data_IF_711726826826
#
_entry.id   IF_711726826826
#
_cell.length_a   1.000
_cell.length_b   1.000
_cell.length_c   1.000
_cell.angle_alpha   90.00
_cell.angle_beta   90.00
_cell.angle_gamma   90.00
#
_symmetry.space_group_name_H-M   'P 1'
#
loop_
_entity.id
_entity.type
_entity.pdbx_description
1 polymer ?
#
# COMPACT_ATOMS: atom_id res chain seq x y z
N UNK A 1 -8.19 -6.73 21.31
CA UNK A 1 -6.93 -7.62 20.97
C UNK A 1 -5.99 -6.50 21.62
N UNK A 2 -4.81 -6.70 21.97
CA UNK A 2 -3.73 -5.82 22.08
C UNK A 2 -3.31 -4.79 21.79
N UNK A 3 -2.30 -3.88 21.36
CA UNK A 3 -1.93 -2.95 20.14
C UNK A 3 -1.02 -4.11 19.86
N UNK A 4 -0.06 -4.54 20.52
CA UNK A 4 1.41 -5.20 20.03
C UNK A 4 0.69 -6.73 18.88
N UNK A 5 -0.37 -7.09 19.25
CA UNK A 5 -1.20 -8.43 18.52
C UNK A 5 -1.89 -7.63 17.29
N UNK A 6 -2.23 -6.66 17.26
CA UNK A 6 -2.73 -6.07 15.75
C UNK A 6 -1.67 -5.58 15.15
N UNK A 7 -0.12 -4.85 15.76
CA UNK A 7 0.41 -4.67 14.99
C UNK A 7 1.76 -5.77 14.36
N UNK A 8 1.85 -7.19 15.06
CA UNK A 8 2.27 -8.11 14.11
C UNK A 8 0.82 -8.93 13.46
N UNK A 9 -0.29 -8.52 13.66
CA UNK A 9 -1.00 -8.85 12.74
C UNK A 9 -0.82 -8.05 11.57
N UNK A 10 -1.12 -6.69 11.18
CA UNK A 10 -1.12 -6.36 9.63
C UNK A 10 0.04 -6.20 9.43
N UNK A 11 1.50 -6.78 9.88
CA UNK A 11 2.80 -6.65 9.26
C UNK A 11 2.43 -7.90 8.27
N UNK A 12 1.92 -9.23 8.77
CA UNK A 12 2.03 -10.37 8.45
C UNK A 12 0.52 -10.33 7.76
N UNK A 13 -0.64 -9.82 7.30
CA UNK A 13 -1.56 -9.19 6.35
C UNK A 13 -0.71 -8.53 4.92
N UNK A 14 0.19 -7.37 5.84
CA UNK A 14 0.50 -7.16 4.54
C UNK A 14 2.05 -7.24 3.86
N UNK A 15 2.32 -8.15 4.35
CA UNK A 15 3.59 -9.02 3.98
C UNK A 15 3.64 -10.22 2.67
N UNK A 16 2.14 -10.58 2.94
CA UNK A 16 1.79 -11.85 2.64
C UNK A 16 1.01 -11.06 1.17
N UNK A 17 -0.05 -9.64 1.38
CA UNK A 17 -0.45 -9.23 0.35
C UNK A 17 0.23 -8.93 -1.21
N UNK A 18 1.03 -8.85 -1.54
CA UNK A 18 1.76 -9.05 -2.77
C UNK A 18 2.09 -10.41 -3.38
N UNK A 19 2.00 -11.01 -2.52
CA UNK A 19 2.32 -12.71 -2.91
C UNK A 19 0.89 -13.17 -3.15
N UNK A 20 -0.27 -13.12 -2.18
CA UNK A 20 -1.62 -13.20 -2.60
C UNK A 20 -2.33 -12.54 -3.52
N UNK A 21 -1.60 -11.11 -4.39
CA UNK A 21 -1.88 -10.80 -5.66
C UNK A 21 -1.66 -11.76 -6.36
N UNK A 22 -0.38 -12.05 -6.31
CA UNK A 22 0.23 -12.76 -7.57
C UNK A 22 -0.67 -14.24 -7.58
N UNK A 23 -1.15 -14.95 -6.79
CA UNK A 23 -1.60 -16.12 -6.98
C UNK A 23 -3.23 -15.86 -7.11
N UNK A 24 -3.77 -14.68 -6.67
CA UNK A 24 -4.64 -14.32 -7.10
C UNK A 24 -5.47 -14.38 -8.56
N UNK A 25 -4.23 -13.83 -9.71
CA UNK A 25 -4.32 -13.64 -11.37
C UNK A 25 -4.37 -15.14 -11.52
N UNK A 26 -3.52 -16.23 -10.72
CA UNK A 26 -3.36 -17.26 -11.66
C UNK A 26 -4.72 -18.21 -12.07
N UNK A 27 -4.67 -18.13 -13.25
CA UNK A 27 -6.11 -18.81 -13.96
C UNK A 27 -7.18 -18.09 -14.15
N UNK A 28 -7.39 -16.88 -13.30
CA UNK A 28 -8.82 -16.14 -13.75
C UNK A 28 -7.81 -14.13 -14.06
N UNK A 29 -6.75 -14.37 -14.15
CA UNK A 29 -6.43 -13.27 -14.88
C UNK A 29 -6.52 -11.87 -13.94
N UNK A 30 -5.75 -10.94 -13.91
CA UNK A 30 -5.69 -9.71 -12.84
C UNK A 30 -6.21 -8.84 -12.81
N UNK A 31 -7.63 -8.57 -14.25
CA UNK A 31 -8.45 -7.71 -14.00
C UNK A 31 -9.86 -8.13 -13.30
N UNK A 32 -9.82 -9.54 -13.23
CA UNK A 32 -11.01 -10.39 -12.61
C UNK A 32 -10.99 -10.49 -11.34
N UNK A 33 -9.53 -10.84 -10.80
CA UNK A 33 -8.67 -11.16 -9.61
C UNK A 33 -9.37 -9.96 -8.71
N UNK A 34 -8.64 -8.77 -8.84
CA UNK A 34 -8.99 -7.20 -8.49
C UNK A 34 -10.54 -6.94 -8.46
N UNK A 35 -10.94 -7.35 -9.33
CA UNK A 35 -12.60 -6.56 -9.34
C UNK A 35 -13.32 -7.95 -8.68
N UNK A 36 -12.90 -9.07 -8.31
CA UNK A 36 -13.80 -9.97 -7.38
C UNK A 36 -13.31 -9.78 -5.76
N UNK A 37 -11.88 -9.84 -5.57
CA UNK A 37 -11.65 -9.11 -4.31
C UNK A 37 -12.13 -7.59 -3.61
N UNK A 38 -12.41 -7.18 -4.53
CA UNK A 38 -13.27 -5.33 -3.94
C UNK A 38 -14.53 -6.12 -4.31
N UNK A 39 -15.15 -7.01 -4.88
CA UNK A 39 -16.87 -7.08 -4.70
C UNK A 39 -16.87 -7.87 -3.59
N UNK A 40 -15.97 -8.67 -2.79
CA UNK A 40 -15.95 -9.39 -1.64
C UNK A 40 -15.69 -8.05 -0.55
N UNK A 41 -15.03 -7.09 -0.99
CA UNK A 41 -15.02 -6.56 0.41
C UNK A 41 -15.87 -5.41 0.60
N UNK A 42 -16.43 -4.88 -0.80
CA UNK A 42 -17.82 -4.24 -0.42
C UNK A 42 -19.00 -4.92 0.43
N UNK A 43 -19.48 -6.40 0.12
CA UNK A 43 -20.19 -6.79 0.57
C UNK A 43 -20.36 -7.19 2.08
N UNK A 44 -18.37 -7.37 2.44
CA UNK A 44 -18.03 -7.76 3.87
C UNK A 44 -18.38 -6.28 4.90
N UNK A 45 -17.74 -5.05 3.76
CA UNK A 45 -17.79 -3.92 4.49
C UNK A 45 -19.76 -3.20 4.86
N UNK A 46 -20.31 -3.78 4.01
CA UNK A 46 -21.73 -3.94 4.07
C UNK A 46 -22.46 -4.69 5.35
N UNK A 47 -21.92 -5.70 5.58
CA UNK A 47 -22.23 -6.33 6.26
C UNK A 47 -22.01 -5.86 7.79
N UNK A 48 -20.69 -5.84 7.68
CA UNK A 48 -19.80 -4.94 9.05
C UNK A 48 -20.73 -4.00 9.43
N UNK A 49 -21.09 -2.89 8.88
CA UNK A 49 -21.69 -1.07 9.46
C UNK A 49 -22.92 -1.81 9.45
N UNK A 50 -23.24 -3.13 8.53
CA UNK A 50 -25.05 -3.33 9.22
C UNK A 50 -25.04 -3.95 10.67
N UNK A 51 -24.15 -4.98 10.65
CA UNK A 51 -23.96 -5.27 12.04
C UNK A 51 -23.61 -4.71 13.43
N UNK A 52 -22.84 -3.55 13.13
CA UNK A 52 -21.99 -2.46 13.63
C UNK A 52 -22.92 -1.46 14.15
N UNK A 53 -23.91 -1.57 13.31
CA UNK A 53 -24.99 0.28 13.00
C UNK A 53 -24.54 1.28 13.01
N UNK A 54 -23.52 0.96 12.44
CA UNK A 54 -22.48 2.49 11.77
C UNK A 54 -22.85 3.08 10.41
N UNK A 55 -23.87 4.44 10.80
CA UNK A 55 -24.41 4.90 9.66
C UNK A 55 -23.64 5.45 8.38
N UNK A 56 -23.89 4.98 7.27
CA UNK A 56 -22.97 6.10 6.11
C UNK A 56 -23.52 7.30 5.72
N UNK A 57 -22.27 8.33 6.76
CA UNK A 57 -22.21 9.78 6.18
C UNK A 57 -22.53 10.39 4.82
N UNK A 58 -23.54 11.09 4.26
CA UNK A 58 -23.68 11.32 2.90
C UNK A 58 -23.66 12.89 2.59
N UNK A 59 -22.93 13.73 3.44
CA UNK A 59 -22.85 14.96 3.12
C UNK A 59 -21.46 15.37 2.25
N UNK A 60 -21.57 16.81 1.93
CA UNK A 60 -20.74 16.65 0.77
C UNK A 60 -19.37 16.83 1.07
N UNK A 61 -18.62 16.23 2.10
CA UNK A 61 -17.15 16.16 2.50
C UNK A 61 -17.15 14.53 2.24
N UNK A 62 -17.79 13.78 2.94
CA UNK A 62 -18.07 12.64 3.20
C UNK A 62 -17.77 12.03 1.73
N UNK A 63 -18.86 12.40 0.74
CA UNK A 63 -19.29 11.70 -0.56
C UNK A 63 -17.74 12.87 -1.44
N UNK A 64 -16.87 13.52 -1.27
CA UNK A 64 -15.56 14.02 -1.57
C UNK A 64 -14.90 13.12 -1.03
N UNK A 65 -14.53 12.83 -0.07
CA UNK A 65 -13.56 11.47 0.80
C UNK A 65 -13.60 10.58 -0.39
N UNK A 66 -14.99 9.83 -0.04
CA UNK A 66 -15.15 8.70 -0.83
C UNK A 66 -14.96 8.44 -2.60
N UNK A 67 -14.92 9.77 -3.01
CA UNK A 67 -14.58 9.96 -4.41
C UNK A 67 -13.17 9.96 -4.68
N UNK A 68 -12.51 10.65 -3.91
CA UNK A 68 -11.06 11.21 -3.83
C UNK A 68 -10.14 9.05 -3.50
N UNK A 69 -10.85 9.31 -2.47
CA UNK A 69 -10.25 7.39 -1.94
C UNK A 69 -10.47 6.22 -3.01
N UNK A 70 -12.08 6.50 -3.57
CA UNK A 70 -12.28 5.46 -4.63
C UNK A 70 -11.19 5.38 -5.81
N UNK A 71 -11.36 6.70 -6.02
CA UNK A 71 -10.26 6.86 -7.67
C UNK A 71 -8.75 6.41 -7.54
N UNK A 72 -8.40 6.61 -6.18
CA UNK A 72 -7.33 6.63 -5.69
C UNK A 72 -6.74 5.08 -5.68
N UNK A 73 -7.47 4.25 -4.97
CA UNK A 73 -7.74 2.85 -4.84
C UNK A 73 -7.97 2.33 -5.57
N UNK A 74 -8.70 2.31 -7.28
CA UNK A 74 -8.94 1.88 -8.35
C UNK A 74 -7.90 1.79 -9.16
N UNK A 75 -6.84 3.44 -9.08
CA UNK A 75 -6.21 3.28 -9.93
C UNK A 75 -4.53 2.41 -9.41
N UNK A 76 -4.59 3.01 -8.01
CA UNK A 76 -3.35 1.84 -7.14
C UNK A 76 -3.58 0.73 -7.02
N UNK A 77 -4.40 0.31 -7.27
CA UNK A 77 -5.04 -1.37 -7.20
C UNK A 77 -5.10 -2.24 -8.77
N UNK A 78 -5.36 -1.42 -9.68
CA UNK A 78 -5.18 -1.76 -11.11
C UNK A 78 -4.19 -1.89 -11.62
N UNK A 79 -3.04 -0.88 -11.71
CA UNK A 79 -1.46 -0.68 -11.43
C UNK A 79 -0.77 -1.53 -11.26
N UNK A 80 -1.04 -2.19 -9.88
CA UNK A 80 -0.56 -3.22 -9.31
C UNK A 80 -0.72 -4.10 -9.40
N UNK A 81 -1.99 -4.71 -9.77
CA UNK A 81 -2.39 -6.31 -10.20
C UNK A 81 -1.62 -6.22 -11.68
N UNK A 82 -1.71 -5.41 -12.27
CA UNK A 82 -1.18 -4.90 -13.64
C UNK A 82 0.22 -5.57 -13.63
N UNK A 83 0.82 -4.72 -12.93
CA UNK A 83 2.06 -5.14 -12.79
C UNK A 83 2.71 -6.38 -11.96
N UNK A 84 1.35 -7.20 -11.52
CA UNK A 84 2.34 -8.62 -10.51
C UNK A 84 2.47 -9.60 -11.72
N UNK A 85 2.12 -9.10 -13.22
CA UNK A 85 2.47 -10.09 -13.97
C UNK A 85 3.57 -10.15 -14.55
N UNK A 86 4.13 -9.04 -14.00
CA UNK A 86 5.78 -8.76 -14.68
C UNK A 86 6.99 -8.62 -13.78
N UNK A 87 6.34 -8.33 -12.53
CA UNK A 87 7.33 -8.26 -11.42
C UNK A 87 7.19 -9.51 -10.33
N UNK A 88 7.91 -9.58 -9.29
CA UNK A 88 8.11 -10.35 -8.01
C UNK A 88 7.34 -9.53 -7.12
N UNK A 89 6.67 -10.30 -6.11
CA UNK A 89 6.00 -10.01 -5.19
C UNK A 89 6.83 -9.09 -4.14
N UNK A 90 7.70 -9.66 -3.92
CA UNK A 90 8.54 -8.91 -2.86
C UNK A 90 8.97 -7.31 -3.72
N UNK A 91 8.84 -7.08 -4.85
CA UNK A 91 9.20 -5.47 -5.73
C UNK A 91 7.77 -5.11 -5.55
N UNK A 92 6.94 -5.49 -5.37
CA UNK A 92 5.33 -5.01 -5.14
C UNK A 92 5.54 -4.30 -3.94
N UNK A 93 5.88 -4.98 -2.70
CA UNK A 93 5.66 -4.58 -1.52
C UNK A 93 7.47 -3.09 -1.57
N UNK A 94 8.27 -3.63 -1.99
CA UNK A 94 9.79 -2.93 -1.95
C UNK A 94 9.41 -1.47 -2.43
N UNK A 95 8.21 -1.36 -3.28
CA UNK A 95 7.96 0.22 -4.36
C UNK A 95 6.87 0.78 -3.43
N UNK A 96 6.20 0.06 -2.94
CA UNK A 96 4.78 0.08 -1.88
C UNK A 96 5.76 1.23 -0.21
N UNK A 97 6.85 0.66 -0.37
CA UNK A 97 7.74 0.90 0.44
C UNK A 97 8.31 2.59 0.79
N UNK A 98 8.25 3.04 -1.03
CA UNK A 98 8.13 4.86 -1.40
C UNK A 98 7.17 5.66 -0.65
N UNK A 99 5.68 4.71 -0.46
CA UNK A 99 4.71 5.70 -0.49
C UNK A 99 4.33 6.58 0.67
N UNK A 100 5.25 6.32 1.80
CA UNK A 100 5.28 7.90 2.70
C UNK A 100 6.25 8.72 2.31
N UNK A 101 7.07 8.38 1.42
CA UNK A 101 8.22 9.49 0.91
C UNK A 101 7.26 10.48 -0.17
N UNK A 102 6.27 9.61 -0.90
CA UNK A 102 5.90 10.06 -1.92
C UNK A 102 4.19 11.04 -1.25
N UNK A 103 4.13 10.69 -0.23
CA UNK A 103 3.04 11.38 0.38
C UNK A 103 3.55 12.77 1.13
N UNK A 104 4.65 12.18 1.64
CA UNK A 104 4.98 13.88 2.17
C UNK A 104 5.97 14.61 1.18
N UNK A 105 5.89 14.42 -0.01
CA UNK A 105 6.49 15.02 -0.91
C UNK A 105 4.86 15.97 -1.36
N UNK A 106 4.09 14.68 -1.09
CA UNK A 106 2.52 15.54 -1.99
C UNK A 106 1.97 16.79 -1.24
N UNK A 107 2.14 16.12 0.05
CA UNK A 107 1.89 16.62 1.53
C UNK A 107 2.22 18.63 1.19
N UNK A 108 3.78 18.30 1.51
CA UNK A 108 4.48 19.75 1.24
C UNK A 108 4.01 20.73 -0.17
N UNK A 109 3.84 20.33 -1.45
CA UNK A 109 3.53 20.71 -2.52
C UNK A 109 1.98 20.98 -2.42
N UNK A 110 1.11 20.38 -1.98
CA UNK A 110 -0.70 20.41 -2.33
C UNK A 110 -0.83 21.37 -0.90
N UNK A 111 -0.40 20.65 0.13
CA UNK A 111 -0.93 21.15 1.50
C UNK A 111 -0.18 22.60 2.02
N UNK A 112 1.25 22.87 1.75
CA UNK A 112 2.11 23.53 2.74
C UNK A 112 2.06 23.31 3.91
N UNK A 113 2.31 22.42 4.68
CA UNK A 113 1.54 21.71 5.53
C UNK A 113 2.77 21.24 6.44
N UNK A 114 3.84 20.90 5.90
CA UNK A 114 5.16 20.69 6.30
C UNK A 114 6.60 21.71 5.74
N UNK A 115 7.18 21.41 6.72
CA UNK A 115 8.44 21.86 6.62
C UNK A 115 9.37 21.18 6.13
N UNK A 116 10.38 21.16 5.19
CA UNK A 116 11.47 20.65 4.60
C UNK A 116 12.76 20.55 5.52
N UNK A 117 12.67 19.69 6.34
CA UNK A 117 13.75 19.21 7.11
C UNK A 117 14.80 19.02 6.07
N UNK A 118 16.25 18.70 7.10
CA UNK A 118 17.52 18.29 6.13
C UNK A 118 17.58 16.98 6.05
N UNK A 119 16.71 16.52 7.16
CA UNK A 119 16.58 14.99 7.22
C UNK A 119 15.82 14.19 6.17
N UNK A 120 14.66 15.23 6.36
CA UNK A 120 13.29 14.59 5.17
C UNK A 120 13.97 14.98 4.06
N UNK A 121 14.38 16.02 3.14
CA UNK A 121 15.41 16.10 1.95
C UNK A 121 15.91 14.79 1.86
N UNK A 122 17.03 14.49 3.03
CA UNK A 122 18.31 13.43 2.65
C UNK A 122 17.48 12.18 2.76
N UNK A 123 16.52 12.17 3.43
CA UNK A 123 15.44 10.56 3.51
C UNK A 123 15.18 10.68 1.93
N UNK A 124 14.40 11.18 1.45
CA UNK A 124 13.88 11.60 -0.26
C UNK A 124 15.27 10.62 -1.07
N UNK A 125 16.01 11.26 -0.99
CA UNK A 125 16.99 11.27 -2.03
C UNK A 125 17.70 10.11 -2.16
N UNK A 126 17.74 9.38 -0.45
CA UNK A 126 18.08 8.05 -0.40
C UNK A 126 17.14 7.08 -0.72
N UNK A 127 15.55 7.56 -0.75
CA UNK A 127 14.69 6.41 -1.15
C UNK A 127 14.75 6.27 -2.61
N UNK A 128 14.69 7.88 -3.34
CA UNK A 128 15.10 7.64 -5.06
C UNK A 128 16.57 6.53 -5.55
N UNK A 129 17.61 7.00 -5.27
CA UNK A 129 18.66 6.06 -4.95
C UNK A 129 18.29 5.13 -4.96
N UNK A 130 17.61 4.66 -4.19
CA UNK A 130 17.38 3.12 -3.68
C UNK A 130 15.94 2.16 -5.31
N UNK A 131 14.77 3.60 -5.42
CA UNK A 131 14.29 3.30 -6.48
C UNK A 131 15.12 3.33 -7.62
N UNK A 132 16.11 3.93 -8.17
CA UNK A 132 17.14 3.69 -9.47
C UNK A 132 17.96 2.56 -8.99
N UNK A 133 18.28 2.07 -8.08
CA UNK A 133 18.97 0.66 -8.00
C UNK A 133 18.00 -0.15 -8.54
N UNK A 134 16.45 -0.36 -7.70
CA UNK A 134 15.62 -1.22 -8.18
C UNK A 134 15.46 -1.74 -9.67
N UNK A 135 14.81 -0.22 -10.26
CA UNK A 135 15.27 -0.34 -11.80
C UNK A 135 16.06 -0.63 -12.62
N UNK A 136 17.54 -0.49 -12.31
CA UNK A 136 18.61 -0.53 -12.48
C UNK A 136 18.11 -2.85 -12.53
N UNK A 137 17.96 -3.11 -11.53
CA UNK A 137 17.70 -4.29 -11.17
C UNK A 137 16.49 -5.30 -12.62
N UNK A 138 15.84 -4.35 -12.78
CA UNK A 138 15.03 -4.62 -14.09
C UNK A 138 15.14 -4.45 -15.40
N UNK A 139 16.83 -3.87 -15.55
CA UNK A 139 16.98 -3.72 -16.74
C UNK A 139 17.96 -4.53 -17.70
N UNK A 140 18.11 -5.77 -16.65
CA UNK A 140 18.31 -6.97 -17.17
C UNK A 140 17.71 -8.25 -16.89
N UNK A 141 16.45 -7.67 -17.01
CA UNK A 141 14.92 -8.26 -17.16
C UNK A 141 14.06 -8.16 -18.55
N UNK A 142 13.22 -8.83 -19.04
CA UNK A 142 12.20 -8.78 -19.87
C UNK A 142 11.60 -7.47 -19.98
N UNK A 143 11.82 -7.08 -21.34
CA UNK A 143 11.22 -5.40 -21.56
C UNK A 143 9.63 -5.12 -21.07
N UNK A 144 8.92 -6.37 -20.41
CA UNK A 144 7.69 -6.34 -19.65
C UNK A 144 8.36 -5.87 -18.33
N UNK A 145 9.17 -6.13 -17.78
CA UNK A 145 9.38 -6.52 -16.27
C UNK A 145 9.56 -4.23 -15.64
N UNK A 146 10.13 -3.68 -17.02
CA UNK A 146 10.77 -2.35 -16.68
C UNK A 146 9.18 -1.51 -16.56
N UNK A 147 8.11 -2.24 -18.01
CA UNK A 147 6.66 -1.74 -17.77
C UNK A 147 5.43 -1.92 -16.50
N UNK A 148 5.80 -3.23 -15.75
CA UNK A 148 5.96 -3.37 -14.67
C UNK A 148 6.05 -2.55 -13.64
N UNK A 149 7.23 -2.32 -13.54
CA UNK A 149 7.87 -1.16 -12.76
C UNK A 149 7.27 0.14 -13.09
N UNK A 150 7.26 0.57 -13.65
CA UNK A 150 7.00 1.41 -14.23
C UNK A 150 5.68 1.88 -13.81
N UNK A 151 4.48 1.00 -14.19
CA UNK A 151 2.95 0.96 -13.68
C UNK A 151 3.05 0.76 -12.10
N UNK A 152 3.36 0.06 -11.23
CA UNK A 152 4.25 0.11 -9.86
C UNK A 152 4.09 1.45 -9.39
N UNK A 153 5.06 1.95 -9.57
CA UNK A 153 5.23 3.35 -9.49
C UNK A 153 4.27 4.34 -9.22
N UNK A 154 3.74 3.94 -10.67
CA UNK A 154 2.24 5.15 -10.87
C UNK A 154 1.51 4.61 -10.13
N UNK A 155 1.24 3.42 -9.41
CA UNK A 155 0.23 2.79 -8.52
C UNK A 155 0.17 3.80 -6.95
N UNK A 156 1.95 3.39 -6.90
CA UNK A 156 2.49 4.20 -5.48
C UNK A 156 2.20 5.55 -5.49
N UNK A 157 2.25 6.29 -6.42
CA UNK A 157 2.18 7.75 -6.42
C UNK A 157 0.79 7.93 -6.94
N UNK A 158 -0.25 7.17 -7.21
CA UNK A 158 -1.97 7.06 -7.26
C UNK A 158 -1.84 6.95 -5.63
N UNK A 159 -1.59 6.08 -4.74
CA UNK A 159 -1.99 6.13 -3.41
C UNK A 159 -1.63 7.12 -2.53
N UNK A 160 -0.93 7.24 -3.00
CA UNK A 160 -0.09 8.99 -2.19
C UNK A 160 -1.12 10.02 -2.39
N UNK A 161 -0.74 10.50 -3.36
CA UNK A 161 -2.23 11.70 -4.38
C UNK A 161 -3.43 11.15 -3.35
N UNK A 162 -4.21 10.17 -3.46
CA UNK A 162 -5.00 9.73 -2.46
C UNK A 162 -5.21 10.25 -1.00
N UNK A 163 -4.21 9.96 -0.74
CA UNK A 163 -3.92 10.14 0.99
C UNK A 163 -3.93 11.53 0.81
N UNK A 164 -2.99 12.16 0.23
CA UNK A 164 -2.97 13.92 0.49
C UNK A 164 -4.20 14.24 -0.06
N UNK A 165 -5.52 13.85 -0.93
CA UNK A 165 -6.37 14.59 -1.56
C UNK A 165 -7.40 14.12 -0.11
N UNK A 166 -7.67 12.87 0.52
CA UNK A 166 -8.14 12.27 1.69
C UNK A 166 -7.95 13.58 2.99
N UNK A 167 -6.68 13.83 3.04
CA UNK A 167 -6.29 15.03 4.00
C UNK A 167 -6.68 15.98 4.05
N UNK A 168 -6.33 16.86 2.58
CA UNK A 168 -7.38 17.99 1.83
C UNK A 168 -8.60 17.93 2.25
N UNK A 169 -9.30 16.85 2.10
CA UNK A 169 -10.65 17.03 2.40
C UNK A 169 -11.45 17.23 3.70
N UNK A 170 -10.31 16.66 4.45
CA UNK A 170 -10.53 16.59 6.12
C UNK A 170 -12.03 16.21 6.68
N UNK A 171 -12.53 15.03 5.79
CA UNK A 171 -13.36 14.52 6.55
C UNK A 171 -13.65 13.45 7.89
N UNK A 172 -14.50 13.66 8.72
CA UNK A 172 -14.37 12.80 10.32
C UNK A 172 -14.77 11.59 9.93
N UNK A 173 -15.80 11.35 8.93
CA UNK A 173 -16.44 9.88 8.96
C UNK A 173 -15.56 8.74 9.38
N UNK A 174 -16.42 7.72 10.00
CA UNK A 174 -15.99 6.47 10.83
C UNK A 174 -15.07 5.83 9.55
N UNK A 175 -14.08 5.16 9.86
CA UNK A 175 -13.42 4.60 8.97
C UNK A 175 -13.71 3.48 8.03
N UNK A 176 -14.37 2.70 8.62
CA UNK A 176 -15.25 1.54 7.99
C UNK A 176 -16.13 2.18 7.07
N UNK A 177 -16.96 3.35 7.21
CA UNK A 177 -17.99 4.09 6.43
C UNK A 177 -17.24 4.50 5.24
N UNK A 178 -15.94 5.24 5.23
CA UNK A 178 -15.11 5.80 4.51
C UNK A 178 -14.81 4.87 3.71
N UNK A 179 -13.88 3.97 4.05
CA UNK A 179 -13.76 2.32 3.11
C UNK A 179 -14.63 1.64 2.32
N UNK A 180 -15.67 1.74 3.01
CA UNK A 180 -17.00 1.06 2.41
C UNK A 180 -17.45 2.33 1.20
N UNK A 181 -17.84 3.21 1.20
CA UNK A 181 -18.16 4.51 0.10
C UNK A 181 -17.12 4.84 -0.67
N UNK A 182 -15.27 4.09 -0.55
CA UNK A 182 -14.44 4.26 -1.27
C UNK A 182 -14.70 3.01 -2.40
N UNK A 183 -15.10 1.58 -1.83
CA UNK A 183 -15.45 0.49 -2.75
C UNK A 183 -16.29 0.96 -3.35
N UNK A 184 -17.70 1.59 -2.64
CA UNK A 184 -18.28 1.32 -3.39
C UNK A 184 -18.14 2.27 -4.83
N UNK A 185 -17.63 4.00 -4.60
CA UNK A 185 -16.62 4.29 -5.94
C UNK A 185 -16.46 3.38 -6.99
N UNK A 186 -15.55 3.18 -6.08
CA UNK A 186 -14.49 1.96 -6.83
C UNK A 186 -14.91 0.86 -8.05
N UNK A 187 -15.97 -0.08 -7.13
CA UNK A 187 -16.11 -1.43 -7.64
C UNK A 187 -16.87 -1.27 -8.92
N UNK A 188 -17.27 -0.35 -9.68
CA UNK A 188 -17.76 -0.24 -10.91
C UNK A 188 -16.61 0.33 -11.67
N UNK A 189 -15.72 0.80 -11.54
CA UNK A 189 -14.42 1.49 -12.11
C UNK A 189 -13.78 -0.28 -12.28
N UNK A 190 -13.45 -1.05 -10.92
CA UNK A 190 -12.89 -1.94 -10.93
C UNK A 190 -13.56 -3.28 -12.24
N UNK A 191 -14.79 -3.20 -12.07
CA UNK A 191 -15.78 -3.34 -13.38
C UNK A 191 -15.41 -3.30 -14.68
N UNK A 192 -15.82 -1.96 -14.98
CA UNK A 192 -15.44 -1.93 -16.53
C UNK A 192 -13.92 -1.42 -16.67
N UNK A 193 -13.23 -1.75 -15.84
CA UNK A 193 -11.70 -2.34 -15.93
C UNK A 193 -11.08 -3.61 -16.76
N UNK A 194 -12.34 -4.63 -15.41
CA UNK A 194 -12.18 -6.09 -15.93
C UNK A 194 -12.87 -6.46 -17.40
N UNK A 195 -14.02 -6.03 -17.29
CA UNK A 195 -15.19 -6.13 -18.63
C UNK A 195 -14.43 -5.58 -19.78
N UNK A 196 -13.62 -4.78 -19.79
CA UNK A 196 -12.87 -3.54 -20.99
C UNK A 196 -11.80 -4.63 -21.68
N UNK A 197 -10.97 -5.09 -20.27
CA UNK A 197 -9.47 -5.97 -20.35
C UNK A 197 -9.86 -6.88 -20.76
N UNK A 198 -11.01 -7.96 -20.28
CA UNK A 198 -10.73 -9.69 -20.74
C UNK A 198 -12.03 -9.72 -21.06
N UNK A 199 -13.11 -9.34 -19.92
CA UNK A 199 -14.55 -9.44 -20.12
C UNK A 199 -15.15 -10.98 -19.91
N UNK A 200 -14.54 -11.84 -20.12
CA UNK A 200 -14.70 -13.62 -19.44
C UNK A 200 -14.33 -13.66 -18.12
N UNK A 201 -15.96 -14.60 -17.82
CA UNK A 201 -15.90 -14.97 -16.47
C UNK A 201 -15.27 -16.62 -16.89
N UNK A 202 -14.14 -16.84 -15.35
CA UNK A 202 -13.15 -17.94 -15.65
C UNK A 202 -13.54 -18.81 -15.38
N UNK A 203 -13.80 -19.88 -16.57
CA UNK A 203 -13.87 -21.54 -17.18
C UNK A 203 -13.53 -21.98 -15.50
N UNK A 204 -12.99 -22.11 -15.03
CA UNK A 204 -12.14 -22.76 -13.57
C UNK A 204 -11.10 -21.91 -12.95
N UNK A 205 -11.56 -21.76 -11.77
CA UNK A 205 -11.11 -21.06 -10.53
C UNK A 205 -10.02 -21.98 -10.13
N UNK A 206 -8.64 -22.05 -9.67
CA UNK A 206 -7.93 -22.72 -9.27
C UNK A 206 -7.96 -22.38 -8.02
N UNK A 207 -7.77 -23.53 -6.86
CA UNK A 207 -7.81 -23.38 -5.67
C UNK A 207 -7.70 -22.81 -4.96
N UNK A 208 -6.03 -22.44 -5.45
CA UNK A 208 -4.94 -21.24 -4.76
C UNK A 208 -5.40 -19.67 -5.20
N UNK A 209 -6.10 -19.62 -6.32
CA UNK A 209 -6.66 -18.10 -6.52
C UNK A 209 -7.33 -17.88 -6.34
N UNK A 210 -8.82 -18.67 -5.86
CA UNK A 210 -10.17 -18.80 -4.90
C UNK A 210 -9.36 -17.95 -3.74
N UNK A 211 -8.73 -19.06 -2.88
CA UNK A 211 -8.47 -18.86 -1.72
C UNK A 211 -7.49 -16.93 -1.83
N UNK A 212 -6.65 -16.75 -2.33
CA UNK A 212 -5.61 -15.91 -2.42
C UNK A 212 -7.24 -14.80 -2.56
N UNK A 213 -7.51 -15.06 -4.16
CA UNK A 213 -9.00 -13.64 -3.75
C UNK A 213 -10.05 -13.61 -2.42
N UNK A 214 -10.15 -14.40 -1.75
CA UNK A 214 -11.22 -14.33 -0.48
C UNK A 214 -10.32 -14.14 0.37
N UNK A 215 -8.68 -14.57 0.83
CA UNK A 215 -8.09 -13.60 1.48
C UNK A 215 -7.82 -11.72 1.93
N UNK A 216 -7.52 -12.03 0.09
CA UNK A 216 -7.17 -10.63 0.40
C UNK A 216 -9.11 -10.07 0.19
N UNK A 217 -9.80 -10.49 -0.07
CA UNK A 217 -11.36 -9.71 -0.16
C UNK A 217 -11.49 -9.19 1.69
N UNK A 218 -11.14 -10.38 2.63
CA UNK A 218 -11.49 -10.21 3.42
C UNK A 218 -10.45 -9.80 4.96
N UNK A 219 -9.28 -10.57 4.79
CA UNK A 219 -8.03 -10.05 5.66
C UNK A 219 -7.06 -8.78 5.42
N UNK A 220 -7.11 -9.39 3.61
CA UNK A 220 -6.00 -8.13 3.35
C UNK A 220 -6.56 -6.45 3.01
N UNK A 221 -8.09 -6.61 2.99
CA UNK A 221 -8.81 -5.13 2.63
C UNK A 221 -9.40 -5.07 4.21
N UNK A 222 -9.93 -5.62 4.50
CA UNK A 222 -11.17 -5.62 5.59
C UNK A 222 -10.23 -5.55 7.05
N UNK A 223 -10.10 -6.71 7.41
CA UNK A 223 -9.53 -6.97 8.78
C UNK A 223 -8.24 -5.86 8.85
N UNK A 224 -7.00 -6.09 7.63
CA UNK A 224 -5.91 -5.34 7.78
C UNK A 224 -5.91 -3.71 7.91
N UNK A 225 -7.25 -3.36 7.58
CA UNK A 225 -7.30 -1.35 7.70
C UNK A 225 -7.85 -1.68 9.20
N UNK A 226 -8.99 -2.05 9.44
CA UNK A 226 -9.66 -1.71 10.80
C UNK A 226 -8.50 -2.11 11.80
N UNK A 227 -7.62 -2.88 11.50
CA UNK A 227 -6.34 -3.10 12.79
C UNK A 227 -5.21 -1.67 12.49
N UNK A 228 -5.10 -1.30 11.35
CA UNK A 228 -4.42 -0.26 11.11
C UNK A 228 -4.79 1.03 11.55
N UNK A 229 -6.65 0.84 11.01
CA UNK A 229 -7.10 2.30 11.88
C UNK A 229 -6.98 2.03 13.69
N UNK A 230 -6.88 0.77 13.77
CA UNK A 230 -7.01 1.10 15.57
C UNK A 230 -5.88 1.41 16.18
N UNK A 231 -4.37 1.28 15.58
CA UNK A 231 -3.65 1.24 16.16
C UNK A 231 -2.78 2.49 15.79
N UNK A 232 -3.61 3.18 14.61
CA UNK A 232 -3.11 5.23 14.91
C UNK A 232 -4.25 5.90 15.64
N UNK A 233 -5.24 5.16 15.95
CA UNK A 233 -5.99 5.73 17.42
C UNK A 233 -5.37 5.63 18.59
N UNK A 234 -4.11 4.33 18.80
CA UNK A 234 -3.88 3.78 20.15
C UNK A 234 -2.25 4.54 19.76
N UNK A 235 -1.52 5.01 19.18
CA UNK A 235 0.01 4.40 18.76
C UNK A 235 0.31 5.70 18.10
N UNK A 236 1.58 6.53 18.75
CA UNK A 236 2.48 6.99 17.79
C UNK A 236 2.68 6.95 16.36
N UNK A 237 2.93 8.15 15.22
CA UNK A 237 3.21 7.80 14.03
C UNK A 237 4.44 6.90 13.55
N UNK A 238 5.12 7.20 14.93
CA UNK A 238 6.67 6.39 14.44
C UNK A 238 5.99 5.28 14.71
N UNK A 239 5.91 4.58 15.41
CA UNK A 239 5.59 3.23 15.78
C UNK A 239 4.87 2.61 14.45
N UNK A 240 3.86 3.70 13.96
CA UNK A 240 3.32 2.46 12.85
C UNK A 240 4.31 3.10 11.40
N UNK A 241 5.31 3.65 11.35
CA UNK A 241 5.88 3.71 10.18
C UNK A 241 6.95 2.28 10.14
N UNK A 242 7.20 1.72 11.24
CA UNK A 242 8.07 0.28 11.22
C UNK A 242 7.27 -0.69 10.22
N UNK A 243 5.73 -0.38 10.27
CA UNK A 243 5.16 -1.30 9.16
C UNK A 243 5.46 -1.31 7.67
N UNK A 244 5.34 -0.29 7.77
CA UNK A 244 6.43 -0.08 5.66
C UNK A 244 8.22 -0.07 6.14
N UNK A 245 9.09 -0.16 6.84
CA UNK A 245 10.10 -1.00 7.25
C UNK A 245 9.95 -2.23 6.98
N UNK A 246 9.23 -2.77 8.09
CA UNK A 246 8.97 -4.48 7.98
C UNK A 246 8.94 -5.23 6.91
N UNK A 247 7.77 -4.55 6.28
CA UNK A 247 6.48 -5.24 5.16
C UNK A 247 7.78 -5.57 4.00
N UNK A 248 8.17 -4.64 3.56
CA UNK A 248 8.95 -5.13 2.33
C UNK A 248 10.29 -6.36 2.70
N UNK A 249 10.99 -6.43 3.72
CA UNK A 249 11.55 -7.61 3.81
C UNK A 249 11.10 -8.77 3.85
N UNK A 250 9.89 -8.24 4.47
CA UNK A 250 9.19 -10.03 4.56
C UNK A 250 8.37 -10.82 3.40
N UNK A 251 8.06 -9.42 2.93
CA UNK A 251 7.28 -9.99 1.29
C UNK A 251 8.55 -10.11 0.52
N UNK A 252 9.71 -9.65 0.16
CA UNK A 252 10.68 -10.63 -0.49
C UNK A 252 11.31 -11.67 0.28
N UNK A 253 11.12 -11.90 1.20
CA UNK A 253 11.80 -13.32 2.01
C UNK A 253 10.14 -14.21 1.83
N UNK A 254 9.34 -13.71 1.47
CA UNK A 254 8.05 -14.83 1.17
C UNK A 254 7.90 -15.06 -0.42
N UNK A 255 7.86 -14.00 -1.39
CA UNK A 255 7.95 -14.45 -2.24
C UNK A 255 9.25 -15.49 -2.45
N UNK A 256 10.28 -15.44 -2.16
CA UNK A 256 11.56 -16.30 -2.69
C UNK A 256 11.12 -17.42 -1.55
N UNK A 257 10.73 -17.70 -0.79
CA UNK A 257 10.77 -19.04 -0.24
C UNK A 257 9.60 -19.89 -0.44
N UNK A 258 7.90 -19.01 -0.58
CA UNK A 258 6.92 -19.65 -0.82
C UNK A 258 6.59 -19.76 -2.53
N UNK A 259 7.21 -18.91 -3.78
CA UNK A 259 7.08 -18.43 -5.06
C UNK A 259 8.34 -18.85 -5.65
N UNK A 260 9.22 -18.87 -5.19
CA UNK A 260 10.68 -19.14 -5.75
C UNK A 260 11.04 -18.03 -6.65
N UNK A 261 10.49 -16.80 -5.99
CA UNK A 261 10.87 -15.97 -6.59
C UNK A 261 12.39 -15.60 -6.88
N UNK A 262 12.95 -15.28 -7.72
CA UNK A 262 14.55 -14.57 -7.99
C UNK A 262 14.44 -12.97 -7.72
N UNK A 263 15.28 -13.20 -6.33
CA UNK A 263 15.41 -11.32 -5.44
C UNK A 263 17.08 -10.91 -6.39
N UNK A 264 17.14 -10.58 -7.04
CA UNK A 264 18.78 -9.81 -7.69
C UNK A 264 19.30 -8.98 -6.28
N UNK A 265 20.59 -9.09 -6.66
CA UNK A 265 21.50 -8.14 -5.53
C UNK A 265 21.34 -7.25 -5.63
N UNK A 266 20.83 -6.36 -6.60
CA UNK A 266 20.34 -5.01 -6.71
C UNK A 266 19.16 -4.65 -6.27
N UNK A 267 17.76 -5.16 -6.40
CA UNK A 267 16.89 -4.98 -5.28
C UNK A 267 17.31 -5.55 -3.90
N UNK A 268 17.91 -6.20 -3.31
CA UNK A 268 18.18 -6.03 -1.87
C UNK A 268 19.31 -4.82 -1.86
N UNK A 269 19.95 -4.46 -2.32
CA UNK A 269 20.51 -2.76 -2.22
C UNK A 269 19.64 -1.87 -2.09
N UNK A 270 18.49 -1.94 -3.27
CA UNK A 270 17.68 -1.03 -3.34
C UNK A 270 16.58 -0.58 -2.10
N UNK A 271 16.10 -1.67 -2.11
CA UNK A 271 15.70 -1.94 -0.59
C UNK A 271 15.86 -1.49 0.52
N UNK A 272 17.21 -1.76 1.01
CA UNK A 272 18.19 -1.04 2.35
C UNK A 272 18.09 0.29 1.98
N UNK A 273 18.46 0.47 0.55
CA UNK A 273 18.63 2.24 0.54
C UNK A 273 16.82 2.80 0.99
N UNK A 274 15.88 2.42 0.42
CA UNK A 274 14.43 2.78 0.33
C UNK A 274 14.32 2.69 2.15
N UNK A 275 14.75 2.07 2.91
CA UNK A 275 14.00 1.67 3.70
C UNK A 275 15.23 2.51 4.41
N UNK A 276 16.14 2.60 4.85
CA UNK A 276 17.21 3.83 5.05
C UNK A 276 16.86 5.31 4.87
N UNK A 277 16.52 5.17 3.68
CA UNK A 277 15.64 6.69 3.23
C UNK A 277 14.73 6.96 4.34
N UNK A 278 13.77 6.28 4.71
CA UNK A 278 11.85 5.78 5.22
C UNK A 278 12.75 6.05 6.38
N UNK A 279 13.28 5.66 6.97
CA UNK A 279 13.61 5.39 8.57
C UNK A 279 14.86 7.06 8.62
N UNK A 280 15.67 7.84 8.00
CA UNK A 280 16.17 8.93 8.16
C UNK A 280 14.29 10.33 7.92
N UNK A 281 13.96 9.98 6.52
CA UNK A 281 12.72 10.99 6.58
C UNK A 281 11.79 10.92 8.15
N UNK A 282 11.77 9.99 8.50
CA UNK A 282 10.51 9.50 9.62
C UNK A 282 11.11 9.97 11.19
N UNK A 283 12.81 9.54 11.41
CA UNK A 283 13.45 9.83 12.74
C UNK A 283 14.61 10.47 13.12
N UNK A 284 14.66 11.27 11.70
CA UNK A 284 16.18 11.44 11.34
C UNK A 284 16.40 13.09 12.41
N UNK A 285 15.41 13.75 12.22
CA UNK A 285 15.05 14.88 13.04
C UNK A 285 15.71 14.62 14.92
N UNK A 286 15.28 13.74 15.04
CA UNK A 286 14.87 12.75 16.39
C UNK A 286 16.25 12.69 16.80
N UNK A 287 17.19 12.24 15.56
CA UNK A 287 18.14 11.41 15.65
C UNK A 287 19.03 12.43 16.15
N UNK A 288 19.62 14.09 15.16
CA UNK A 288 19.88 15.08 15.21
C UNK A 288 19.72 15.39 16.70
N UNK A 289 18.67 15.83 17.01
CA UNK A 289 18.05 16.58 18.65
C UNK A 289 19.20 15.69 19.88
N UNK A 290 18.68 13.97 19.70
CA UNK A 290 19.46 13.29 20.67
C UNK A 290 21.12 13.60 20.50
N UNK A 291 21.72 13.51 19.04
CA UNK A 291 23.23 13.61 18.81
C UNK A 291 23.70 15.33 19.45
N UNK A 292 23.01 15.94 19.48
CA UNK A 292 23.51 17.25 19.65
C UNK A 292 23.55 17.56 21.19
N UNK A 293 22.14 16.76 22.19
CA UNK A 293 22.08 17.23 23.27
C UNK A 293 22.98 15.97 23.84
N UNK A 294 23.67 14.97 23.09
CA UNK A 294 24.87 13.94 23.56
C UNK A 294 25.56 14.73 23.81
N UNK A 295 26.45 15.68 22.75
CA UNK A 295 27.56 16.48 22.63
C UNK A 295 27.98 17.57 23.25
N UNK A 296 26.72 17.94 24.24
CA UNK A 296 26.90 19.24 25.08
C UNK A 296 27.56 18.72 26.33
N UNK A 297 28.98 19.30 26.91
CA UNK A 297 29.31 18.97 27.93
C UNK A 297 28.68 19.26 29.28
N UNK A 298 27.97 18.22 29.98
CA UNK A 298 27.70 18.09 31.48
C UNK A 298 28.15 19.46 32.39
N UNK A 299 27.82 20.60 32.26
CA UNK A 299 28.67 21.64 33.46
C UNK A 299 27.72 21.70 34.78
#
# INVERSE_FOLDING_TARGET
MSLPAAFVSVILIWSTTPLAIKWSALGAGFSFAVFARMAISVVLCAALLAVLRIRLPLHRRALHSYVASGTSMWGTMALAYWSSQYVSSGMISVLFGLSPLITSLGAMLWLKEESVTASKLAGMLLGLAGLVLVFRGGLGLDEGAMLGLVALFLAVVSQALGLVWIKKVGDDSPPLATTFGSLVIGLPLFFAAWWLADGHWPDALPDRAAAAIIYLGTVGSVLGFMLYYYMIKHWDTGRIALIALITPVLALLLGHGLNNEAVLPQVWFGTAFILLGLGLHSWGAQWLDYLSAAGKPKH
#
